data_IF_634317049793
#
_entry.id   IF_634317049793
#
_cell.length_a   1.000
_cell.length_b   1.000
_cell.length_c   1.000
_cell.angle_alpha   90.00
_cell.angle_beta   90.00
_cell.angle_gamma   90.00
#
_symmetry.space_group_name_H-M   'P 1'
#
loop_
_entity.id
_entity.type
_entity.pdbx_description
1 polymer ?
#
# COMPACT_ATOMS: atom_id res chain seq x y z
N UNK A 1 38.29 11.83 -28.57
CA UNK A 1 38.09 12.01 -27.25
C UNK A 1 39.21 10.81 -26.45
N UNK A 2 39.40 9.93 -27.51
CA UNK A 2 40.30 8.60 -26.97
C UNK A 2 41.66 9.13 -26.76
N UNK A 3 42.17 10.06 -27.48
CA UNK A 3 43.64 10.63 -27.59
C UNK A 3 43.64 11.59 -26.26
N UNK A 4 43.03 12.12 -25.28
CA UNK A 4 42.77 12.51 -23.72
C UNK A 4 42.61 11.32 -22.86
N UNK A 5 41.42 10.64 -23.39
CA UNK A 5 41.73 8.98 -22.42
C UNK A 5 43.04 8.70 -22.36
N UNK A 6 44.11 8.58 -23.78
CA UNK A 6 45.13 7.69 -23.25
C UNK A 6 46.58 8.96 -22.81
N UNK A 7 46.33 9.83 -22.75
CA UNK A 7 47.37 11.06 -22.18
C UNK A 7 47.41 11.12 -20.72
N UNK A 8 45.74 10.68 -20.35
CA UNK A 8 45.58 10.88 -19.18
C UNK A 8 45.89 9.47 -18.10
N UNK A 9 45.66 7.88 -19.12
CA UNK A 9 46.44 7.14 -18.35
C UNK A 9 48.10 6.76 -18.74
N UNK A 10 48.69 7.26 -19.40
CA UNK A 10 49.92 7.89 -19.33
C UNK A 10 50.37 8.04 -17.96
N UNK A 11 49.98 9.24 -17.91
CA UNK A 11 50.45 10.10 -16.21
C UNK A 11 50.49 9.08 -15.04
N UNK A 12 49.00 8.35 -14.87
CA UNK A 12 48.90 7.00 -14.40
C UNK A 12 49.93 6.00 -13.97
N UNK A 13 50.20 5.85 -12.43
CA UNK A 13 51.05 4.83 -11.70
C UNK A 13 51.10 3.67 -12.56
N UNK A 14 52.38 2.96 -12.98
CA UNK A 14 52.37 1.86 -13.68
C UNK A 14 51.71 1.27 -13.51
N UNK A 15 51.36 1.06 -12.16
CA UNK A 15 50.79 -0.44 -11.72
C UNK A 15 49.33 -0.55 -12.16
N UNK A 16 48.36 0.73 -12.70
CA UNK A 16 47.19 0.98 -13.26
C UNK A 16 47.57 0.72 -14.67
N UNK A 17 48.32 1.59 -15.40
CA UNK A 17 49.06 1.05 -16.91
C UNK A 17 48.81 -0.32 -17.25
N UNK A 18 49.41 -1.12 -16.30
CA UNK A 18 49.47 -3.04 -16.60
C UNK A 18 48.21 -3.73 -16.19
N UNK A 19 46.85 -3.04 -15.68
CA UNK A 19 45.96 -3.65 -15.09
C UNK A 19 44.90 -3.22 -16.10
N UNK A 20 43.79 -4.76 -16.54
CA UNK A 20 42.76 -4.57 -17.30
C UNK A 20 41.96 -3.77 -16.53
N UNK A 21 41.05 -3.15 -17.17
CA UNK A 21 39.48 -2.58 -16.78
C UNK A 21 38.43 -3.54 -15.83
N UNK A 22 39.12 -4.59 -16.08
CA UNK A 22 38.13 -6.03 -15.86
C UNK A 22 39.29 -6.75 -14.41
N UNK A 23 40.26 -6.08 -14.70
CA UNK A 23 41.10 -6.40 -13.37
C UNK A 23 40.37 -4.97 -11.84
N UNK A 24 40.50 -3.94 -12.57
CA UNK A 24 40.04 -2.84 -11.58
C UNK A 24 38.56 -2.91 -11.39
N UNK A 25 37.86 -3.09 -11.67
CA UNK A 25 36.56 -3.35 -11.61
C UNK A 25 36.24 -4.76 -10.87
N UNK A 26 37.02 -5.77 -10.78
CA UNK A 26 37.13 -6.94 -9.79
C UNK A 26 37.53 -6.76 -8.50
N UNK A 27 38.94 -5.42 -8.84
CA UNK A 27 39.49 -4.58 -6.93
C UNK A 27 38.09 -3.79 -6.68
N UNK A 28 37.61 -3.09 -7.07
CA UNK A 28 36.38 -1.86 -6.92
C UNK A 28 35.71 -2.55 -6.24
N UNK A 29 35.01 -4.20 -6.98
CA UNK A 29 33.97 -5.21 -6.34
C UNK A 29 34.26 -5.82 -4.82
N UNK A 30 35.60 -6.15 -4.91
CA UNK A 30 36.02 -6.64 -3.97
C UNK A 30 36.12 -5.67 -2.87
N UNK A 31 36.40 -4.51 -2.95
CA UNK A 31 36.94 -3.55 -1.87
C UNK A 31 34.92 -3.24 -1.27
N UNK A 32 34.17 -2.91 -2.16
CA UNK A 32 33.13 -2.46 -1.92
C UNK A 32 32.26 -3.67 -1.37
N UNK A 33 32.69 -5.20 -1.61
CA UNK A 33 32.46 -5.98 -0.72
C UNK A 33 32.78 -6.40 0.91
N UNK A 34 33.84 -6.23 1.13
CA UNK A 34 34.95 -5.73 2.33
C UNK A 34 34.11 -4.52 3.01
N UNK A 35 33.97 -3.35 2.33
CA UNK A 35 33.02 -1.94 2.79
C UNK A 35 31.64 -2.32 3.52
N UNK A 36 31.45 -3.13 2.69
CA UNK A 36 29.59 -3.41 3.04
C UNK A 36 29.65 -4.25 4.10
N UNK A 37 30.78 -5.36 4.27
CA UNK A 37 30.61 -6.37 5.68
C UNK A 37 31.11 -5.54 6.54
N UNK A 38 31.87 -4.41 6.44
CA UNK A 38 32.68 -3.89 7.80
C UNK A 38 31.56 -2.25 7.93
N UNK A 39 31.02 -1.89 7.32
CA UNK A 39 29.89 -0.88 7.32
C UNK A 39 28.28 -1.63 7.42
N UNK A 40 28.04 -2.86 7.63
CA UNK A 40 27.07 -3.30 7.96
C UNK A 40 26.77 -3.28 9.30
N UNK A 41 24.97 -2.94 9.41
CA UNK A 41 24.55 -2.32 10.37
C UNK A 41 24.88 -2.90 11.64
N UNK A 42 25.04 -3.96 11.27
CA UNK A 42 25.51 -4.48 12.87
C UNK A 42 26.66 -4.27 13.40
N UNK A 43 27.81 -4.21 12.53
CA UNK A 43 29.07 -3.23 12.93
C UNK A 43 28.84 -1.74 13.20
N UNK A 44 27.85 -1.15 12.51
CA UNK A 44 27.80 0.31 13.44
C UNK A 44 27.01 -0.12 14.86
N UNK A 45 25.91 -1.00 15.19
CA UNK A 45 25.47 -1.13 16.25
C UNK A 45 26.58 -1.39 17.59
N UNK A 46 27.53 -2.24 16.75
CA UNK A 46 28.64 -2.80 17.64
C UNK A 46 29.19 -1.91 18.39
N UNK A 47 29.47 -0.87 17.30
CA UNK A 47 30.51 0.29 17.25
C UNK A 47 29.59 1.23 18.31
N UNK A 48 28.98 1.40 18.30
CA UNK A 48 27.32 2.79 19.27
C UNK A 48 27.31 1.60 20.51
N UNK A 49 27.83 0.96 20.60
CA UNK A 49 27.22 -0.36 22.14
C UNK A 49 28.86 -0.41 23.08
N UNK A 50 30.13 -0.09 22.14
CA UNK A 50 31.07 -0.08 22.23
C UNK A 50 31.65 1.29 23.01
N UNK A 51 30.93 2.42 22.32
CA UNK A 51 31.19 3.69 22.43
C UNK A 51 30.35 4.81 23.97
N UNK A 52 29.00 4.04 23.63
CA UNK A 52 27.99 4.75 24.60
C UNK A 52 27.23 3.45 25.18
N UNK A 53 27.07 2.86 26.65
CA UNK A 53 26.06 2.18 26.81
C UNK A 53 24.69 2.20 26.86
N UNK A 54 24.33 3.83 26.98
CA UNK A 54 23.21 3.96 26.53
C UNK A 54 22.55 3.88 25.51
N UNK A 55 23.37 3.73 24.04
CA UNK A 55 22.79 3.33 23.23
C UNK A 55 21.86 1.77 22.72
N UNK A 56 22.55 0.96 24.14
CA UNK A 56 21.61 -0.27 24.25
C UNK A 56 20.23 -0.24 24.79
N UNK A 57 19.86 1.03 25.58
CA UNK A 57 18.77 1.64 26.18
C UNK A 57 17.91 1.79 25.00
N UNK A 58 18.52 3.15 24.35
CA UNK A 58 17.80 3.54 23.36
C UNK A 58 17.15 2.65 22.20
N UNK A 59 18.24 1.92 21.60
CA UNK A 59 17.67 0.69 21.08
C UNK A 59 16.33 -0.27 21.22
N UNK A 60 16.72 -0.86 22.87
CA UNK A 60 15.80 -1.53 23.46
C UNK A 60 14.48 -0.49 22.99
N UNK A 61 14.36 0.26 23.74
CA UNK A 61 13.19 1.63 23.80
C UNK A 61 12.34 1.39 22.40
N UNK A 62 13.54 1.84 21.08
CA UNK A 62 13.19 1.86 19.85
C UNK A 62 12.36 0.38 19.56
N UNK A 63 12.91 -0.50 19.96
CA UNK A 63 12.36 -1.71 19.36
C UNK A 63 11.26 -2.07 20.57
N UNK A 64 11.24 -1.62 21.58
CA UNK A 64 9.73 -2.00 22.52
C UNK A 64 8.74 -0.55 21.67
N UNK A 65 8.54 0.70 21.51
CA UNK A 65 7.94 1.17 20.58
C UNK A 65 7.24 0.72 19.52
N UNK A 66 8.49 0.13 18.47
CA UNK A 66 7.84 -0.46 17.20
C UNK A 66 6.86 -1.98 17.94
N UNK A 67 7.19 -2.80 18.62
CA UNK A 67 6.66 -4.31 19.77
C UNK A 67 5.31 -3.14 19.57
N UNK A 68 5.24 -2.29 20.67
CA UNK A 68 3.65 -1.56 20.73
C UNK A 68 3.01 -1.10 19.42
N UNK A 69 4.11 -0.27 18.57
CA UNK A 69 2.87 0.07 17.28
C UNK A 69 2.31 -1.40 16.84
N UNK A 70 3.00 -2.58 16.75
CA UNK A 70 2.78 -4.01 16.03
C UNK A 70 1.48 -4.26 16.79
N UNK A 71 1.24 -4.36 18.00
CA UNK A 71 0.24 -4.61 19.04
C UNK A 71 -1.15 -4.19 18.77
N UNK A 72 -0.73 -2.67 18.83
CA UNK A 72 -1.89 -1.49 18.31
C UNK A 72 -2.72 -1.88 16.89
N UNK A 73 -1.73 -1.91 15.87
CA UNK A 73 -2.17 -2.11 14.43
C UNK A 73 -3.08 -3.47 14.49
N UNK A 74 -2.09 -4.64 15.26
CA UNK A 74 -3.17 -6.11 14.75
C UNK A 74 -4.86 -5.83 15.71
N UNK A 75 -4.37 -5.17 16.75
CA UNK A 75 -6.30 -4.57 17.45
C UNK A 75 -7.13 -4.13 16.35
N UNK A 76 -6.60 -2.91 16.10
CA UNK A 76 -7.53 -2.32 15.08
C UNK A 76 -7.49 -3.17 13.71
N UNK A 77 -6.90 -4.01 13.56
CA UNK A 77 -7.09 -4.62 12.19
C UNK A 77 -7.99 -5.72 13.17
N UNK A 78 -7.99 -6.40 14.19
CA UNK A 78 -9.19 -6.89 14.38
C UNK A 78 -10.50 -6.46 14.72
N UNK A 79 -10.67 -5.04 14.90
CA UNK A 79 -11.59 -4.32 15.59
C UNK A 79 -12.45 -3.72 14.07
N UNK A 80 -11.56 -3.56 13.05
CA UNK A 80 -12.16 -3.57 11.53
C UNK A 80 -12.65 -4.40 10.97
N UNK A 81 -12.02 -5.54 10.97
CA UNK A 81 -12.60 -7.10 10.43
C UNK A 81 -13.75 -7.13 11.34
N UNK A 82 -14.10 -6.94 12.55
CA UNK A 82 -15.25 -6.69 13.00
C UNK A 82 -16.38 -6.10 12.53
N UNK A 83 -16.05 -4.98 12.07
CA UNK A 83 -17.09 -3.75 11.54
C UNK A 83 -17.24 -3.79 10.72
N UNK A 84 -16.25 -4.32 9.11
CA UNK A 84 -16.55 -4.74 7.85
C UNK A 84 -17.41 -5.63 7.87
N UNK A 85 -17.69 -6.90 8.84
CA UNK A 85 -18.57 -8.06 8.89
C UNK A 85 -20.12 -7.37 9.57
N UNK A 86 -20.28 -6.36 10.49
CA UNK A 86 -21.37 -6.07 11.09
C UNK A 86 -22.12 -5.70 9.64
N UNK A 87 -21.20 -4.44 9.26
CA UNK A 87 -21.39 -3.88 7.96
C UNK A 87 -22.58 -4.61 7.09
N UNK A 88 -21.42 -5.34 6.65
CA UNK A 88 -22.04 -6.92 5.41
C UNK A 88 -23.10 -6.96 5.98
N UNK A 89 -23.40 -7.40 7.20
CA UNK A 89 -24.63 -8.37 7.69
C UNK A 89 -25.75 -7.20 7.55
N UNK A 90 -25.52 -6.04 7.88
CA UNK A 90 -26.53 -4.81 8.03
C UNK A 90 -26.95 -4.77 6.27
N UNK A 91 -26.29 -4.21 5.32
CA UNK A 91 -25.98 -4.44 3.89
C UNK A 91 -26.90 -5.69 2.99
N UNK A 92 -26.73 -6.77 3.82
CA UNK A 92 -27.65 -7.70 3.68
C UNK A 92 -28.93 -7.75 4.11
N UNK A 93 -28.95 -6.90 4.79
CA UNK A 93 -30.67 -6.91 5.63
C UNK A 93 -31.16 -6.14 5.12
N UNK A 94 -30.69 -4.82 4.62
CA UNK A 94 -31.33 -3.83 3.81
C UNK A 94 -31.85 -4.18 2.39
N UNK A 95 -31.13 -5.02 2.04
CA UNK A 95 -31.40 -5.18 0.76
C UNK A 95 -32.50 -5.85 0.40
N UNK A 96 -33.23 -6.80 0.98
CA UNK A 96 -34.45 -7.32 0.52
C UNK A 96 -35.65 -6.25 0.92
N UNK A 97 -35.53 -5.77 2.09
CA UNK A 97 -36.26 -4.38 2.12
C UNK A 97 -36.12 -3.32 1.42
N UNK A 98 -35.34 -3.26 0.40
CA UNK A 98 -35.11 -2.43 -0.97
C UNK A 98 -36.11 -2.52 -1.98
N UNK A 99 -36.21 -4.05 -2.31
CA UNK A 99 -36.54 -5.22 -3.00
C UNK A 99 -38.43 -5.11 -2.87
N UNK A 100 -38.53 -5.18 -1.49
CA UNK A 100 -39.79 -5.27 -1.43
C UNK A 100 -40.38 -3.74 -1.50
N UNK A 101 -39.87 -2.67 -1.51
CA UNK A 101 -40.25 -1.56 -1.27
C UNK A 101 -40.21 -0.73 -3.29
N UNK A 102 -39.25 -1.30 -3.47
CA UNK A 102 -39.35 -0.70 -5.24
C UNK A 102 -40.80 -1.98 -5.93
N UNK A 103 -40.83 -2.79 -5.40
CA UNK A 103 -42.24 -3.80 -6.01
C UNK A 103 -43.67 -3.51 -5.29
N UNK A 104 -43.46 -3.02 -4.47
CA UNK A 104 -44.69 -2.09 -3.81
C UNK A 104 -44.92 -0.58 -4.38
N UNK A 105 -43.97 -0.08 -4.93
CA UNK A 105 -43.93 1.51 -5.33
C UNK A 105 -44.10 1.16 -7.15
N UNK A 106 -43.74 0.02 -7.50
CA UNK A 106 -44.63 -0.43 -9.04
C UNK A 106 -46.00 -0.95 -9.04
N UNK A 107 -45.95 -1.46 -7.66
CA UNK A 107 -47.75 -1.90 -7.76
C UNK A 107 -48.51 -0.72 -7.33
N UNK A 108 -48.19 0.59 -6.52
CA UNK A 108 -48.73 1.80 -6.60
C UNK A 108 -48.84 2.46 -8.29
N UNK A 109 -47.64 2.80 -8.63
CA UNK A 109 -47.71 3.23 -10.18
C UNK A 109 -48.42 2.46 -10.99
N UNK A 110 -48.71 1.27 -10.78
CA UNK A 110 -49.82 0.83 -12.26
C UNK A 110 -51.25 1.49 -11.04
N UNK A 111 -51.67 0.88 -9.68
CA UNK A 111 -52.88 0.84 -8.94
C UNK A 111 -53.34 2.51 -9.81
N UNK A 112 -52.07 3.39 -9.37
CA UNK A 112 -52.87 4.87 -9.73
C UNK A 112 -52.68 5.10 -11.48
N UNK A 113 -51.93 4.30 -12.73
CA UNK A 113 -52.07 4.74 -13.64
C UNK A 113 -53.35 4.27 -14.22
N UNK A 114 -53.99 3.15 -13.51
CA UNK A 114 -55.12 2.70 -14.07
C UNK A 114 -56.62 3.92 -13.41
N UNK A 115 -56.47 3.98 -12.68
CA UNK A 115 -57.37 5.33 -11.95
C UNK A 115 -56.88 6.49 -12.65
N UNK A 116 -56.29 6.84 -12.83
CA UNK A 116 -55.84 8.05 -14.19
C UNK A 116 -56.94 7.66 -15.49
N UNK A 117 -56.29 6.43 -15.41
CA UNK A 117 -56.79 6.02 -17.26
C UNK A 117 -58.43 6.02 -16.94
N UNK A 118 -58.82 5.45 -15.77
CA UNK A 118 -60.83 5.42 -16.10
C UNK A 118 -61.25 7.40 -15.80
N UNK A 119 -60.55 7.27 -15.23
CA UNK A 119 -60.86 9.53 -15.38
C UNK A 119 -60.78 9.89 -16.39
N UNK A 120 -59.72 9.55 -17.52
CA UNK A 120 -59.54 9.91 -18.77
C UNK A 120 -60.46 8.87 -20.03
N UNK A 121 -60.97 8.46 -19.50
CA UNK A 121 -62.25 7.66 -20.77
C UNK A 121 -61.16 6.48 -21.68
N UNK A 122 -59.98 5.94 -20.54
CA UNK A 122 -59.87 4.91 -20.58
C UNK A 122 -58.60 5.51 -21.85
N UNK A 123 -58.09 6.12 -21.80
CA UNK A 123 -56.91 6.59 -22.38
C UNK A 123 -55.55 6.11 -21.59
N UNK A 124 -54.64 5.50 -22.30
CA UNK A 124 -53.59 4.54 -21.68
C UNK A 124 -52.86 6.26 -21.12
N UNK A 125 -52.44 5.73 -19.98
CA UNK A 125 -51.60 6.83 -19.02
C UNK A 125 -50.32 5.55 -18.55
N UNK A 126 -48.94 6.44 -19.27
CA UNK A 126 -47.82 6.01 -18.40
C UNK A 126 -47.17 6.86 -17.63
N UNK A 127 -46.93 6.35 -16.27
CA UNK A 127 -45.62 7.70 -15.77
C UNK A 127 -44.94 7.43 -15.38
N UNK A 128 -43.79 8.36 -16.07
CA UNK A 128 -42.42 8.12 -16.01
C UNK A 128 -41.89 8.79 -15.12
N UNK A 129 -40.73 7.92 -15.14
CA UNK A 129 -39.82 8.60 -13.42
C UNK A 129 -39.98 7.66 -12.36
N UNK A 130 -40.16 6.33 -12.31
CA UNK A 130 -40.13 5.73 -11.77
C UNK A 130 -39.22 5.25 -11.18
N UNK A 131 -38.82 4.69 -9.47
CA UNK A 131 -38.03 3.91 -9.28
C UNK A 131 -37.50 2.91 -9.98
N UNK A 132 -36.37 2.61 -10.40
CA UNK A 132 -35.63 1.30 -11.25
C UNK A 132 -33.93 1.93 -10.69
N UNK A 133 -34.13 0.37 -9.92
CA UNK A 133 -32.55 0.09 -9.74
C UNK A 133 -31.79 -0.54 -10.37
#
# INVERSE_FOLDING_TARGET
SDLLAMSQMQDAPTILQMQTVESVAMLNDCVNVALDELTNKRISHLHNIKHSPKYVDILSASLKQKLSVVEKMRASKSALEKKIKELREEAQGIEPVIKLLIERTKQLQKDIQEDISKKYKGRVVNIVGGVNM
#
